data_IF_077518843510
#
_entry.id   IF_077518843510
#
_cell.length_a   1.000
_cell.length_b   1.000
_cell.length_c   1.000
_cell.angle_alpha   90.00
_cell.angle_beta   90.00
_cell.angle_gamma   90.00
#
_symmetry.space_group_name_H-M   'P 1'
#
loop_
_entity.id
_entity.type
_entity.pdbx_description
1 polymer ?
#
# COMPACT_ATOMS: atom_id res chain seq x y z
N UNK A 1 -12.83 -11.68 9.81
CA UNK A 1 -11.58 -12.26 9.44
C UNK A 1 -12.04 -13.55 8.57
N UNK A 2 -11.69 -14.21 7.72
CA UNK A 2 -11.95 -16.01 7.58
C UNK A 2 -10.91 -16.49 8.64
N UNK A 3 -11.37 -17.59 9.03
CA UNK A 3 -11.05 -19.06 10.01
C UNK A 3 -9.66 -18.94 9.95
N UNK A 4 -9.48 -19.29 8.51
CA UNK A 4 -8.25 -19.79 8.12
C UNK A 4 -7.17 -18.61 8.73
N UNK A 5 -7.10 -17.16 8.53
CA UNK A 5 -6.39 -16.14 9.02
C UNK A 5 -6.20 -15.82 10.54
N UNK A 6 -7.36 -16.07 10.73
CA UNK A 6 -7.10 -16.34 12.48
C UNK A 6 -6.17 -17.56 12.77
N UNK A 7 -6.09 -18.56 12.37
CA UNK A 7 -4.92 -19.03 12.61
C UNK A 7 -3.43 -18.88 12.22
N UNK A 8 -3.65 -18.89 10.77
CA UNK A 8 -2.59 -18.53 9.92
C UNK A 8 -1.36 -17.28 10.42
N UNK A 9 -1.69 -16.27 10.50
CA UNK A 9 -1.06 -15.37 11.02
C UNK A 9 -0.51 -15.38 12.10
N UNK A 10 -1.03 -15.61 13.23
CA UNK A 10 -0.44 -15.96 14.18
C UNK A 10 1.08 -17.30 14.64
N UNK A 11 0.51 -17.99 13.96
CA UNK A 11 1.12 -19.07 13.14
C UNK A 11 2.44 -18.89 12.50
N UNK A 12 2.20 -18.42 11.61
CA UNK A 12 3.31 -17.26 10.69
C UNK A 12 4.61 -16.22 11.31
N UNK A 13 3.77 -15.59 12.06
CA UNK A 13 3.99 -14.41 13.06
C UNK A 13 5.02 -14.93 14.12
N UNK A 14 4.63 -16.04 14.62
CA UNK A 14 5.45 -16.72 15.61
C UNK A 14 7.14 -16.94 15.57
N UNK A 15 7.50 -17.26 13.90
CA UNK A 15 8.59 -17.57 14.20
C UNK A 15 9.44 -15.80 13.92
N UNK A 16 8.61 -15.17 13.56
CA UNK A 16 9.44 -13.62 13.28
C UNK A 16 9.48 -12.84 14.51
N UNK A 17 8.33 -13.02 15.95
CA UNK A 17 8.44 -12.82 17.44
C UNK A 17 9.52 -13.44 17.85
N UNK A 18 9.20 -15.01 17.62
CA UNK A 18 10.56 -15.72 18.10
C UNK A 18 12.29 -14.67 17.92
N UNK A 19 12.46 -14.90 16.14
CA UNK A 19 13.70 -14.84 16.11
C UNK A 19 13.93 -12.80 16.55
N UNK A 20 12.78 -11.96 16.62
CA UNK A 20 13.01 -10.69 16.90
C UNK A 20 13.16 -10.20 18.59
N UNK A 21 12.56 -11.50 19.12
CA UNK A 21 12.98 -11.48 20.46
C UNK A 21 14.47 -11.88 21.10
N UNK A 22 14.99 -12.79 20.30
CA UNK A 22 16.12 -13.61 20.31
C UNK A 22 17.19 -12.57 19.66
N UNK A 23 16.89 -11.43 19.05
CA UNK A 23 17.89 -10.41 18.17
C UNK A 23 17.76 -8.86 19.41
N UNK A 24 16.78 -9.41 20.30
CA UNK A 24 16.40 -7.94 21.50
C UNK A 24 17.38 -8.32 22.20
N UNK A 25 17.69 -9.91 22.76
CA UNK A 25 18.43 -10.09 24.09
C UNK A 25 19.84 -10.48 23.37
N UNK A 26 20.01 -10.60 22.47
CA UNK A 26 21.72 -10.61 21.66
C UNK A 26 22.13 -9.50 20.99
N UNK A 27 21.64 -8.28 21.25
CA UNK A 27 21.61 -7.43 20.60
C UNK A 27 23.21 -7.25 20.14
N UNK A 28 24.30 -7.28 20.73
CA UNK A 28 25.33 -6.90 20.67
C UNK A 28 25.86 -8.14 19.77
N UNK A 29 25.84 -9.30 19.22
CA UNK A 29 25.84 -10.06 18.08
C UNK A 29 25.63 -9.72 17.17
N UNK A 30 23.95 -9.36 17.21
CA UNK A 30 23.03 -8.97 16.25
C UNK A 30 23.84 -7.93 15.65
N UNK A 31 24.17 -6.70 15.90
CA UNK A 31 24.82 -5.60 15.53
C UNK A 31 26.44 -6.14 15.08
N UNK A 32 27.14 -6.64 15.21
CA UNK A 32 28.12 -7.33 14.42
C UNK A 32 27.72 -8.27 13.60
N UNK A 33 26.84 -8.61 13.38
CA UNK A 33 26.32 -9.52 12.32
C UNK A 33 25.98 -8.34 11.11
N UNK A 34 24.90 -7.34 11.40
CA UNK A 34 24.29 -6.68 10.71
C UNK A 34 25.05 -5.48 10.65
N UNK A 35 26.22 -5.48 11.02
CA UNK A 35 27.38 -3.87 10.69
C UNK A 35 27.37 -3.59 9.24
N UNK A 36 27.30 -4.48 8.16
CA UNK A 36 27.95 -3.84 6.88
C UNK A 36 26.35 -3.39 6.59
N UNK A 37 25.15 -4.01 6.88
CA UNK A 37 23.32 -3.24 6.62
C UNK A 37 23.67 -2.45 7.45
N UNK A 38 23.78 -2.16 8.72
CA UNK A 38 23.73 -1.09 9.73
C UNK A 38 24.65 0.32 9.72
N UNK A 39 25.62 -0.04 9.08
CA UNK A 39 26.27 1.44 8.36
C UNK A 39 25.75 1.73 7.33
N UNK A 40 24.89 0.77 6.29
CA UNK A 40 24.47 1.60 5.15
C UNK A 40 23.35 2.10 5.60
N UNK A 41 22.56 1.74 6.80
CA UNK A 41 21.39 2.22 7.59
C UNK A 41 22.10 3.54 7.86
N UNK A 42 23.26 3.52 8.84
CA UNK A 42 23.46 5.01 9.47
C UNK A 42 24.06 6.00 8.58
N UNK A 43 24.30 5.46 7.33
CA UNK A 43 24.92 6.41 6.43
C UNK A 43 23.75 7.31 5.63
N UNK A 44 23.02 6.74 5.65
CA UNK A 44 21.55 7.45 5.03
C UNK A 44 20.52 8.01 6.19
N UNK A 45 21.17 8.00 7.56
CA UNK A 45 20.38 9.12 8.54
C UNK A 45 21.03 10.24 8.58
N UNK A 46 20.95 11.11 8.65
CA UNK A 46 21.39 12.55 8.95
C UNK A 46 22.17 13.08 10.91
N UNK A 47 22.08 11.82 11.33
CA UNK A 47 22.58 11.61 12.89
C UNK A 47 23.30 10.78 12.48
N UNK A 48 24.45 10.91 13.41
CA UNK A 48 25.44 9.58 14.21
C UNK A 48 24.54 8.46 15.29
N UNK A 49 24.29 7.18 15.11
CA UNK A 49 23.35 6.25 15.55
C UNK A 49 24.36 4.76 15.64
N UNK A 50 24.61 4.69 16.73
CA UNK A 50 25.09 3.32 17.43
C UNK A 50 24.70 2.22 17.16
N UNK A 51 25.70 1.35 16.05
CA UNK A 51 25.22 -0.05 15.85
C UNK A 51 24.04 -0.94 16.65
N UNK A 52 24.16 -1.30 18.16
CA UNK A 52 23.71 -1.36 19.22
C UNK A 52 22.58 -0.67 19.21
N UNK A 53 22.16 0.27 19.05
CA UNK A 53 20.61 0.89 19.05
C UNK A 53 20.16 0.67 17.61
N UNK A 54 20.81 0.65 16.69
CA UNK A 54 20.01 0.37 15.22
C UNK A 54 19.81 -1.45 15.47
N UNK A 55 20.53 -1.98 16.26
CA UNK A 55 20.08 -3.46 16.15
C UNK A 55 19.21 -3.48 17.17
N UNK A 56 18.71 -3.08 18.03
CA UNK A 56 17.18 -2.93 19.05
C UNK A 56 16.43 -2.28 18.10
N UNK A 57 16.83 -1.40 17.48
CA UNK A 57 15.44 -1.12 17.48
C UNK A 57 14.91 -1.85 15.60
N UNK A 58 15.75 -2.56 15.33
CA UNK A 58 15.30 -3.80 14.28
C UNK A 58 14.93 -4.36 14.73
N UNK A 59 15.18 -5.08 16.03
CA UNK A 59 14.81 -6.35 16.63
C UNK A 59 13.12 -5.76 17.15
N UNK A 60 13.04 -4.62 18.04
CA UNK A 60 11.71 -4.25 18.84
C UNK A 60 11.32 -3.71 16.96
N UNK A 61 11.41 -3.38 15.98
CA UNK A 61 10.40 -3.51 14.90
C UNK A 61 10.20 -4.68 14.49
N UNK A 62 10.79 -5.93 14.21
CA UNK A 62 10.33 -7.03 13.70
C UNK A 62 9.21 -7.97 14.99
N UNK A 63 10.10 -8.09 16.87
CA UNK A 63 8.96 -8.22 17.24
C UNK A 63 7.58 -7.37 17.09
N UNK A 64 7.18 -6.05 16.88
CA UNK A 64 6.22 -5.07 17.10
C UNK A 64 5.42 -5.20 15.48
N UNK A 65 6.19 -5.58 14.77
CA UNK A 65 5.45 -6.00 13.35
C UNK A 65 5.01 -7.36 13.03
N UNK A 66 5.71 -8.27 14.29
CA UNK A 66 5.42 -9.90 14.58
C UNK A 66 3.48 -9.69 15.10
N UNK A 67 3.65 -8.81 16.36
CA UNK A 67 2.50 -8.68 16.89
C UNK A 67 1.75 -8.66 16.15
N UNK A 68 2.05 -7.64 15.44
CA UNK A 68 0.56 -6.13 15.01
C UNK A 68 -0.18 -7.24 13.85
N UNK A 69 0.77 -7.87 13.42
CA UNK A 69 0.66 -9.22 12.18
C UNK A 69 -0.68 -10.15 12.60
N UNK A 70 -0.02 -10.51 13.88
CA UNK A 70 -0.64 -11.67 14.63
C UNK A 70 -1.64 -11.70 14.88
N UNK A 71 -1.97 -10.22 15.99
CA UNK A 71 -3.23 -9.51 15.65
C UNK A 71 -4.23 -9.31 14.64
N UNK A 72 -3.26 -9.19 13.33
CA UNK A 72 -4.57 -9.22 12.06
C UNK A 72 -4.45 -7.28 12.23
N UNK A 73 -4.14 -6.63 12.95
CA UNK A 73 -3.88 -5.18 12.53
C UNK A 73 -2.86 -4.50 12.07
N UNK A 74 -3.28 -3.29 11.05
CA UNK A 74 -2.24 -3.31 10.00
C UNK A 74 -1.46 -4.30 8.97
N UNK A 75 -2.21 -5.47 9.32
CA UNK A 75 -1.42 -6.85 8.91
C UNK A 75 -0.49 -6.30 7.67
N UNK A 76 -1.35 -5.84 6.43
CA UNK A 76 -0.22 -5.62 5.02
C UNK A 76 0.72 -5.05 5.67
N UNK A 77 0.75 -3.87 6.38
CA UNK A 77 2.10 -2.92 6.52
C UNK A 77 3.20 -4.11 7.46
N UNK A 78 2.68 -4.57 8.46
CA UNK A 78 3.46 -5.38 9.38
C UNK A 78 4.07 -6.59 8.52
N UNK A 79 3.05 -7.65 7.71
CA UNK A 79 3.99 -8.12 6.76
C UNK A 79 4.66 -7.85 5.57
N UNK A 80 4.73 -6.25 4.99
CA UNK A 80 5.09 -5.88 4.33
C UNK A 80 6.78 -5.50 5.05
N UNK A 81 6.98 -4.91 6.23
CA UNK A 81 7.90 -4.67 7.12
C UNK A 81 8.22 -5.91 7.41
N UNK A 82 7.66 -7.10 7.88
CA UNK A 82 8.68 -8.06 7.90
C UNK A 82 8.92 -8.62 7.12
N UNK A 83 8.46 -8.72 5.69
CA UNK A 83 8.94 -9.22 4.61
C UNK A 83 10.80 -8.60 4.18
N UNK A 84 10.62 -7.36 4.54
CA UNK A 84 11.85 -6.39 4.51
C UNK A 84 12.92 -6.78 4.93
N UNK A 85 12.71 -6.97 6.49
CA UNK A 85 13.33 -7.44 7.52
C UNK A 85 13.90 -9.00 6.98
N UNK A 86 12.80 -9.48 7.26
CA UNK A 86 12.93 -11.50 6.26
C UNK A 86 13.91 -11.64 5.32
N UNK A 87 13.94 -10.46 4.34
CA UNK A 87 15.20 -11.05 2.86
C UNK A 87 16.38 -10.59 3.30
N UNK A 88 16.20 -9.23 3.99
CA UNK A 88 17.66 -8.74 4.44
C UNK A 88 18.40 -9.76 5.40
N UNK A 89 17.59 -10.14 6.33
CA UNK A 89 18.31 -11.34 7.19
C UNK A 89 18.77 -12.78 6.37
N UNK A 90 18.15 -13.18 6.13
CA UNK A 90 18.27 -14.20 4.75
C UNK A 90 19.42 -14.35 3.74
N UNK A 91 19.89 -12.59 3.41
CA UNK A 91 20.90 -12.60 2.19
C UNK A 91 21.97 -12.27 3.55
N UNK A 92 21.98 -12.02 4.55
CA UNK A 92 23.19 -12.13 5.25
C UNK A 92 23.54 -13.26 6.20
N UNK A 93 22.58 -14.10 6.72
CA UNK A 93 22.64 -15.44 6.86
C UNK A 93 23.28 -16.02 5.96
N UNK A 94 22.67 -16.38 4.79
CA UNK A 94 23.27 -16.90 3.67
C UNK A 94 24.79 -16.67 3.16
N UNK A 95 25.37 -15.19 3.39
CA UNK A 95 26.28 -14.46 2.73
C UNK A 95 27.47 -15.32 4.09
N UNK A 96 26.81 -15.06 5.32
CA UNK A 96 28.06 -15.59 6.26
C UNK A 96 27.87 -16.84 7.02
N UNK A 97 27.19 -18.06 6.46
CA UNK A 97 27.08 -19.19 6.36
C UNK A 97 28.64 -19.81 6.16
N UNK A 98 28.55 -20.75 7.59
CA UNK A 98 29.76 -22.11 7.42
C UNK A 98 29.43 -22.72 5.74
N UNK A 99 30.38 -23.08 5.26
CA UNK A 99 30.31 -24.22 4.02
C UNK A 99 31.29 -25.06 3.99
N UNK A 100 32.59 -25.01 5.27
CA UNK A 100 34.07 -25.29 5.14
C UNK A 100 33.50 -27.01 5.10
N UNK A 101 32.57 -27.38 5.84
CA UNK A 101 32.56 -29.05 6.10
C UNK A 101 30.77 -29.40 5.01
N UNK A 102 30.29 -30.70 4.38
CA UNK A 102 29.57 -31.22 3.82
C UNK A 102 28.22 -30.26 4.68
N UNK A 103 28.29 -31.34 5.92
CA UNK A 103 27.34 -30.62 7.29
C UNK A 103 26.67 -28.99 7.17
N UNK A 104 27.93 -28.12 7.32
CA UNK A 104 27.58 -26.64 6.96
C UNK A 104 26.83 -26.53 5.94
N UNK A 105 27.71 -26.98 4.46
CA UNK A 105 26.91 -26.92 3.52
C UNK A 105 25.26 -26.98 3.54
N UNK A 106 25.12 -28.20 4.44
CA UNK A 106 23.76 -28.46 3.86
C UNK A 106 22.62 -28.16 5.00
N UNK A 107 23.28 -27.27 6.57
CA UNK A 107 22.82 -26.95 7.23
C UNK A 107 22.42 -25.38 6.33
N UNK A 108 23.20 -24.56 5.77
CA UNK A 108 23.39 -23.62 5.06
C UNK A 108 21.86 -23.48 4.16
N UNK A 109 21.64 -24.63 2.92
CA UNK A 109 21.15 -24.99 2.40
C UNK A 109 19.62 -25.18 3.41
N UNK A 110 19.24 -25.60 3.79
CA UNK A 110 17.92 -26.05 4.76
C UNK A 110 17.63 -24.52 5.40
N UNK A 111 18.62 -23.93 6.47
CA UNK A 111 18.02 -22.36 6.69
C UNK A 111 17.89 -21.54 5.60
N UNK A 112 18.64 -21.27 4.38
CA UNK A 112 18.12 -20.50 3.26
C UNK A 112 16.31 -21.19 2.68
N UNK A 113 16.49 -22.41 2.56
CA UNK A 113 14.95 -22.81 2.43
C UNK A 113 13.79 -22.51 3.39
N UNK A 114 14.22 -22.55 4.59
CA UNK A 114 13.17 -21.96 5.49
C UNK A 114 12.99 -20.20 5.85
N UNK A 115 14.11 -19.44 5.54
CA UNK A 115 13.71 -17.99 5.45
C UNK A 115 13.17 -17.79 3.81
N UNK A 116 13.25 -18.45 2.62
CA UNK A 116 13.05 -17.81 1.92
C UNK A 116 11.02 -18.82 1.78
N UNK A 117 10.84 -19.56 2.29
CA UNK A 117 9.22 -19.96 2.66
C UNK A 117 8.63 -19.21 3.91
N UNK A 118 9.56 -18.16 4.87
CA UNK A 118 9.28 -17.54 5.61
C UNK A 118 8.74 -16.13 5.18
N UNK A 119 10.09 -15.85 4.43
CA UNK A 119 9.69 -14.42 3.12
C UNK A 119 8.57 -14.59 2.35
N UNK A 120 8.14 -16.24 1.70
CA UNK A 120 7.22 -15.79 0.85
C UNK A 120 5.88 -15.66 1.40
N UNK A 121 5.77 -16.11 2.71
CA UNK A 121 4.09 -16.59 3.26
C UNK A 121 3.93 -15.05 3.79
N UNK A 122 4.85 -14.26 3.99
CA UNK A 122 4.92 -12.82 4.60
C UNK A 122 4.72 -11.66 3.38
N UNK A 123 5.57 -11.89 2.39
CA UNK A 123 5.25 -11.48 0.80
C UNK A 123 3.51 -11.66 0.64
N UNK A 124 2.90 -13.54 0.74
CA UNK A 124 1.87 -13.21 0.29
C UNK A 124 0.92 -12.46 1.12
N UNK A 125 1.11 -12.31 2.18
CA UNK A 125 0.24 -11.75 3.94
C UNK A 125 0.33 -10.29 3.36
N UNK A 126 1.25 -9.66 2.56
CA UNK A 126 1.38 -8.04 1.76
C UNK A 126 0.14 -7.51 1.57
N UNK A 127 0.27 -8.67 0.60
CA UNK A 127 -0.92 -8.42 -0.64
C UNK A 127 -2.21 -8.63 -0.63
N UNK A 128 -2.36 -9.44 0.69
CA UNK A 128 -4.05 -9.99 0.97
C UNK A 128 -4.65 -9.08 1.66
N UNK A 129 -5.71 -8.42 0.66
CA UNK A 129 -6.52 -7.57 0.99
C UNK A 129 -7.77 -7.64 1.91
N UNK A 130 -8.03 -9.43 2.24
CA UNK A 130 -8.74 -10.44 2.90
C UNK A 130 -10.35 -9.58 2.69
N UNK A 131 -10.82 -9.79 1.53
CA UNK A 131 -11.73 -9.02 1.11
C UNK A 131 -11.94 -7.46 1.08
N UNK A 132 -11.26 -6.57 1.61
CA UNK A 132 -11.31 -5.41 1.22
C UNK A 132 -10.67 -4.31 0.21
N UNK A 133 -11.27 -3.90 -0.18
CA UNK A 133 -11.31 -2.97 -1.35
C UNK A 133 -10.01 -2.59 -0.95
N UNK A 134 -8.66 -2.60 -2.25
CA UNK A 134 -7.68 -1.81 -1.91
C UNK A 134 -7.33 -0.69 -2.55
N UNK A 135 -6.43 0.23 -2.05
CA UNK A 135 -5.97 1.83 -2.44
C UNK A 135 -6.10 1.73 -3.92
N UNK A 136 -5.79 1.28 -4.81
CA UNK A 136 -6.31 1.17 -6.50
C UNK A 136 -7.66 1.53 -6.66
N UNK A 137 -8.47 0.19 -6.11
CA UNK A 137 -9.50 -0.04 -5.87
C UNK A 137 -10.30 1.19 -5.66
N UNK A 138 -9.64 1.88 -4.59
CA UNK A 138 -10.92 3.11 -3.84
C UNK A 138 -10.58 4.51 -4.93
N UNK A 139 -8.92 4.68 -4.85
CA UNK A 139 -8.91 5.40 -6.18
C UNK A 139 -9.68 5.34 -7.42
N UNK A 140 -9.51 4.36 -8.35
CA UNK A 140 -10.51 3.80 -9.22
C UNK A 140 -12.05 4.05 -9.07
N UNK A 141 -12.62 3.87 -8.21
CA UNK A 141 -13.87 4.27 -8.00
C UNK A 141 -14.14 5.51 -7.39
N UNK A 142 -13.01 6.51 -6.84
CA UNK A 142 -13.39 7.90 -6.64
C UNK A 142 -13.43 8.55 -7.77
N UNK A 143 -12.32 8.37 -9.10
CA UNK A 143 -11.74 8.58 -10.04
C UNK A 143 -13.41 8.26 -11.22
N UNK A 144 -14.11 6.96 -11.21
CA UNK A 144 -15.12 6.80 -11.93
C UNK A 144 -16.39 7.55 -11.28
N UNK A 145 -16.55 7.53 -9.87
CA UNK A 145 -17.61 8.49 -9.43
C UNK A 145 -17.57 10.16 -9.67
N UNK A 146 -16.40 10.59 -9.37
CA UNK A 146 -15.74 12.27 -10.10
C UNK A 146 -16.58 12.40 -11.59
N UNK A 147 -16.11 11.37 -12.20
CA UNK A 147 -16.44 11.23 -13.81
C UNK A 147 -17.64 10.63 -14.08
N UNK A 148 -18.67 10.11 -13.35
CA UNK A 148 -19.77 9.74 -13.25
C UNK A 148 -20.51 11.44 -12.58
N UNK A 149 -20.45 12.01 -11.90
CA UNK A 149 -20.99 13.37 -11.26
C UNK A 149 -20.45 14.65 -12.28
N UNK A 150 -19.02 14.48 -12.99
CA UNK A 150 -19.23 15.57 -14.09
C UNK A 150 -19.96 15.16 -15.41
N UNK A 151 -20.24 14.05 -15.73
CA UNK A 151 -21.19 13.60 -16.71
C UNK A 151 -22.57 14.27 -16.32
N UNK A 152 -23.23 13.85 -15.45
CA UNK A 152 -24.30 14.20 -15.07
C UNK A 152 -24.64 15.66 -14.78
N UNK A 153 -23.59 16.35 -14.26
CA UNK A 153 -23.28 18.04 -14.39
C UNK A 153 -23.41 18.90 -15.66
N UNK A 154 -22.29 18.54 -16.63
CA UNK A 154 -22.45 18.83 -17.46
C UNK A 154 -24.22 18.67 -18.61
N UNK A 155 -24.75 17.12 -18.62
CA UNK A 155 -25.75 16.59 -19.07
C UNK A 155 -27.05 17.74 -18.32
N UNK A 156 -26.89 17.53 -17.22
CA UNK A 156 -27.77 19.16 -16.42
C UNK A 156 -27.77 20.20 -16.78
N UNK A 157 -26.24 20.76 -17.11
CA UNK A 157 -25.94 22.27 -17.90
C UNK A 157 -26.13 22.50 -19.26
N UNK A 158 -26.04 21.69 -20.45
CA UNK A 158 -26.68 21.45 -21.57
C UNK A 158 -28.11 21.06 -21.72
N UNK A 159 -28.67 20.67 -20.62
CA UNK A 159 -30.87 20.53 -20.87
C UNK A 159 -30.66 21.54 -20.46
N UNK A 160 -30.62 22.38 -19.06
CA UNK A 160 -30.88 23.60 -18.64
C UNK A 160 -30.41 25.00 -19.48
N UNK A 161 -29.55 24.98 -20.32
CA UNK A 161 -28.74 25.83 -21.05
C UNK A 161 -29.45 25.61 -22.59
N UNK A 162 -30.05 24.48 -23.21
CA UNK A 162 -30.94 24.04 -24.10
C UNK A 162 -32.34 24.67 -24.20
N UNK A 163 -32.88 24.32 -22.91
CA UNK A 163 -34.10 24.86 -22.17
C UNK A 163 -34.20 26.75 -22.42
N UNK A 164 -33.55 27.52 -21.86
CA UNK A 164 -33.10 28.98 -22.34
C UNK A 164 -33.13 29.23 -23.37
N UNK A 165 -32.07 28.64 -24.10
CA UNK A 165 -32.02 29.09 -25.53
C UNK A 165 -33.21 28.43 -26.62
N UNK A 166 -34.18 27.98 -26.42
CA UNK A 166 -35.38 27.82 -26.77
C UNK A 166 -36.15 28.39 -26.77
N UNK A 167 -36.58 29.22 -25.21
CA UNK A 167 -37.59 30.26 -24.54
C UNK A 167 -36.76 31.37 -25.77
N UNK A 168 -35.54 32.03 -25.68
CA UNK A 168 -35.00 33.01 -25.86
C UNK A 168 -35.47 33.01 -27.89
N UNK A 169 -35.27 31.64 -28.10
CA UNK A 169 -35.67 31.68 -30.10
C UNK A 169 -36.81 31.93 -29.95
N UNK A 170 -38.17 31.20 -29.06
CA UNK A 170 -38.89 31.62 -28.95
C UNK A 170 -39.79 33.07 -29.04
N UNK A 171 -39.21 33.71 -28.09
CA UNK A 171 -39.27 35.22 -27.53
C UNK A 171 -38.67 36.31 -29.11
N UNK A 172 -37.85 35.69 -29.61
CA UNK A 172 -37.51 36.31 -31.23
C UNK A 172 -38.05 35.87 -32.10
N UNK A 173 -38.80 35.33 -32.36
CA UNK A 173 -39.77 34.72 -33.35
C UNK A 173 -41.19 35.31 -32.77
N UNK A 174 -41.26 35.37 -31.88
CA UNK A 174 -42.39 36.77 -31.66
C UNK A 174 -42.04 37.80 -31.91
N UNK A 175 -41.34 38.87 -31.39
CA UNK A 175 -41.31 39.61 -31.56
C UNK A 175 -41.08 40.08 -33.39
N UNK A 176 -40.32 39.73 -33.87
CA UNK A 176 -40.45 39.33 -35.35
C UNK A 176 -41.48 39.06 -36.16
N UNK A 177 -42.24 38.42 -35.59
CA UNK A 177 -43.74 38.55 -35.90
C UNK A 177 -44.40 39.72 -35.72
N UNK A 178 -44.55 40.09 -34.45
CA UNK A 178 -44.95 41.43 -34.19
C UNK A 178 -44.22 42.91 -35.10
N UNK A 179 -42.88 42.28 -35.33
CA UNK A 179 -42.54 43.39 -36.35
C UNK A 179 -42.93 43.51 -37.75
N UNK A 180 -43.48 42.46 -37.98
CA UNK A 180 -43.93 42.40 -39.38
C UNK A 180 -44.93 43.11 -39.70
N UNK A 181 -46.29 42.49 -38.68
CA UNK A 181 -47.51 42.62 -38.64
C UNK A 181 -47.70 44.36 -38.66
N UNK A 182 -46.51 45.04 -37.60
CA UNK A 182 -46.62 46.61 -37.80
C UNK A 182 -46.24 47.11 -39.16
N UNK A 183 -45.34 46.15 -39.84
CA UNK A 183 -45.23 46.97 -41.35
C UNK A 183 -45.81 46.71 -42.26
N UNK A 184 -46.82 45.83 -42.27
CA UNK A 184 -48.06 45.40 -43.27
C UNK A 184 -48.91 46.22 -42.85
N UNK A 185 -49.37 46.42 -41.69
CA UNK A 185 -50.34 47.63 -41.21
C UNK A 185 -49.68 49.17 -41.65
N UNK A 186 -48.37 49.04 -41.45
CA UNK A 186 -48.04 50.79 -42.01
C UNK A 186 -47.97 51.07 -43.25
N UNK A 187 -48.18 49.86 -44.14
CA UNK A 187 -47.77 49.94 -45.94
C UNK A 187 -49.17 49.78 -46.27
N UNK A 188 -50.02 48.97 -45.69
CA UNK A 188 -51.29 48.67 -45.99
C UNK A 188 -51.85 49.97 -45.70
N UNK A 189 -51.86 51.19 -45.37
CA UNK A 189 -52.62 52.32 -45.27
C UNK A 189 -52.00 53.25 -45.96
#
# INVERSE_FOLDING_TARGET
MSVVRFFARPMLASSFILAGTDKLRNADDTAQQLSPLLRRASEALPFQTDEKVLARIIGGTQVGAGVLFALGKSARLAASVLAVISALNAFVEWRSADISSKEGREARRNQLLKNITLTGGVLLASVDTAGKPGLAWRAEHLAADARKTATHFAADARKTTGKKLHTADKAVRRADRAVRKAVDHAVGA
#
